data_IF_375814114845
#
_entry.id   IF_375814114845
#
_cell.length_a   1.000
_cell.length_b   1.000
_cell.length_c   1.000
_cell.angle_alpha   90.00
_cell.angle_beta   90.00
_cell.angle_gamma   90.00
#
_symmetry.space_group_name_H-M   'P 1'
#
loop_
_entity.id
_entity.type
_entity.pdbx_description
1 polymer ?
#
# COMPACT_ATOMS: atom_id res chain seq x y z
N UNK A 1 5.11 -1.80 18.71
CA UNK A 1 5.78 -3.04 17.73
C UNK A 1 6.53 -3.74 18.07
N UNK A 2 7.81 -3.79 18.65
CA UNK A 2 8.34 -5.13 19.37
C UNK A 2 7.98 -6.57 20.01
N UNK A 3 6.04 -5.71 20.66
CA UNK A 3 6.12 -7.00 21.59
C UNK A 3 5.19 -7.57 20.99
N UNK A 4 5.14 -7.49 18.99
CA UNK A 4 4.18 -8.46 18.21
C UNK A 4 5.20 -9.14 17.51
N UNK A 5 6.37 -8.90 17.40
CA UNK A 5 7.61 -9.97 16.82
C UNK A 5 8.49 -10.63 17.54
N UNK A 6 7.96 -10.55 19.38
CA UNK A 6 8.90 -11.65 19.76
C UNK A 6 8.18 -12.50 20.29
N UNK A 7 7.05 -13.22 19.08
CA UNK A 7 6.69 -14.20 19.24
C UNK A 7 6.64 -15.26 17.91
N UNK A 8 8.42 -14.27 17.41
CA UNK A 8 8.65 -15.20 16.46
C UNK A 8 10.13 -16.07 17.42
N UNK A 9 9.97 -15.86 18.53
CA UNK A 9 11.48 -16.25 18.96
C UNK A 9 11.35 -17.32 20.44
N UNK A 10 10.04 -17.67 20.40
CA UNK A 10 9.45 -18.65 21.28
C UNK A 10 8.88 -19.97 20.81
N UNK A 11 9.17 -20.94 21.46
CA UNK A 11 8.75 -22.49 21.60
C UNK A 11 9.06 -23.33 20.59
N UNK A 12 9.99 -23.82 20.06
CA UNK A 12 10.29 -25.25 19.99
C UNK A 12 9.62 -25.77 20.85
N UNK A 13 8.18 -26.37 20.78
CA UNK A 13 6.92 -27.16 21.75
C UNK A 13 5.72 -27.39 20.96
N UNK A 14 5.87 -28.52 20.92
CA UNK A 14 4.11 -28.81 20.13
C UNK A 14 3.38 -29.14 20.98
N UNK A 15 2.21 -28.00 20.78
CA UNK A 15 1.27 -27.70 21.11
C UNK A 15 0.25 -26.49 20.28
N UNK A 16 -0.51 -27.45 19.13
CA UNK A 16 -1.26 -25.98 18.66
C UNK A 16 -1.94 -24.87 19.43
N UNK A 17 -1.13 -24.37 20.28
CA UNK A 17 -1.88 -22.82 21.02
C UNK A 17 -2.80 -22.04 19.81
N UNK A 18 -4.05 -22.40 19.50
CA UNK A 18 -5.29 -21.20 18.92
C UNK A 18 -4.69 -20.07 19.34
N UNK A 19 -4.62 -19.01 18.63
CA UNK A 19 -4.16 -17.66 18.94
C UNK A 19 -5.36 -16.99 19.86
N UNK A 20 -5.17 -16.30 20.56
CA UNK A 20 -6.19 -15.47 21.49
C UNK A 20 -6.98 -14.68 20.84
N UNK A 21 -8.23 -14.39 21.17
CA UNK A 21 -8.71 -13.74 20.53
C UNK A 21 -8.32 -12.17 20.76
N UNK A 22 -7.38 -12.03 21.63
CA UNK A 22 -6.43 -10.54 22.26
C UNK A 22 -5.09 -10.74 21.13
N UNK A 23 -4.65 -11.54 20.96
CA UNK A 23 -3.69 -12.21 19.91
C UNK A 23 -4.02 -11.58 18.35
N UNK A 24 -5.25 -12.01 18.24
CA UNK A 24 -5.98 -12.11 16.53
C UNK A 24 -6.05 -10.41 16.07
N UNK A 25 -6.79 -9.40 17.71
CA UNK A 25 -6.61 -8.39 17.34
C UNK A 25 -5.65 -7.73 17.10
N UNK A 26 -4.41 -7.80 17.78
CA UNK A 26 -3.32 -7.19 17.61
C UNK A 26 -2.59 -7.49 16.76
N UNK A 27 -2.58 -8.11 15.98
CA UNK A 27 -2.55 -9.30 14.43
C UNK A 27 -3.15 -7.73 13.32
N UNK A 28 -4.74 -7.86 13.45
CA UNK A 28 -5.57 -7.24 12.51
C UNK A 28 -5.15 -5.91 12.52
N UNK A 29 -4.91 -5.32 14.39
CA UNK A 29 -4.30 -3.82 14.68
C UNK A 29 -2.62 -3.38 14.16
N UNK A 30 -1.89 -4.69 13.87
CA UNK A 30 -0.45 -4.82 13.20
C UNK A 30 -0.85 -4.46 11.76
N UNK A 31 -1.68 -4.81 11.02
CA UNK A 31 -1.76 -4.87 9.48
C UNK A 31 -2.15 -3.69 9.13
N UNK A 32 -3.90 -2.84 9.85
CA UNK A 32 -3.94 -1.30 9.98
C UNK A 32 -3.23 -0.73 10.00
N UNK A 33 -2.46 -0.71 10.75
CA UNK A 33 -1.07 0.05 10.83
C UNK A 33 -0.33 -0.06 10.00
N UNK A 34 0.31 -1.29 9.48
CA UNK A 34 1.30 -1.13 8.70
C UNK A 34 0.58 -0.77 6.93
N UNK A 35 -0.67 -1.20 6.51
CA UNK A 35 -0.88 -0.86 5.56
C UNK A 35 -1.87 1.06 5.24
N UNK A 36 -1.51 1.68 6.30
CA UNK A 36 -2.25 2.82 6.51
C UNK A 36 -3.10 3.16 6.62
N UNK A 37 -4.15 2.09 7.37
CA UNK A 37 -4.92 2.46 7.57
C UNK A 37 -5.76 3.27 8.50
N UNK A 38 -5.71 4.47 8.67
CA UNK A 38 -5.86 5.20 10.16
C UNK A 38 -6.99 5.05 10.18
N UNK A 39 -7.68 5.67 9.86
CA UNK A 39 -9.59 5.74 10.43
C UNK A 39 -10.65 3.99 10.97
N UNK A 40 -9.87 3.61 9.88
CA UNK A 40 -10.11 1.86 10.52
C UNK A 40 -9.23 1.08 11.79
N UNK A 41 -8.28 1.92 12.02
CA UNK A 41 -7.61 1.56 12.55
C UNK A 41 -7.83 2.33 14.45
N UNK A 42 -8.37 3.32 14.07
CA UNK A 42 -8.73 4.41 15.27
C UNK A 42 -10.37 3.15 15.77
N UNK A 43 -11.13 3.05 14.62
CA UNK A 43 -12.61 3.03 14.81
C UNK A 43 -12.40 1.31 15.45
N UNK A 44 -11.44 0.67 14.81
CA UNK A 44 -10.81 -1.11 15.41
C UNK A 44 -10.72 -0.80 17.09
N UNK A 45 -9.30 -0.09 16.99
CA UNK A 45 -8.98 0.29 18.40
C UNK A 45 -10.23 0.51 19.39
N UNK A 46 -11.00 1.35 19.27
CA UNK A 46 -12.10 1.96 20.17
C UNK A 46 -13.33 0.87 20.39
N UNK A 47 -13.40 0.44 19.07
CA UNK A 47 -14.21 -1.42 19.51
C UNK A 47 -13.24 -2.02 20.55
N UNK A 48 -12.15 -2.29 19.92
CA UNK A 48 -10.97 -3.24 20.88
C UNK A 48 -11.07 -3.10 22.57
N UNK A 49 -11.48 -1.88 22.97
CA UNK A 49 -11.70 -1.50 24.26
C UNK A 49 -12.67 -2.58 24.89
N UNK A 50 -12.43 -4.00 25.40
CA UNK A 50 -13.18 -4.94 26.42
C UNK A 50 -14.08 -3.64 27.56
N UNK A 51 -14.77 -3.25 27.28
CA UNK A 51 -15.45 -2.33 28.32
C UNK A 51 -15.80 -3.48 29.10
N UNK A 52 -15.59 -3.39 30.61
CA UNK A 52 -15.42 -4.32 31.46
C UNK A 52 -16.57 -3.46 32.34
N UNK A 53 -18.00 -4.14 32.17
CA UNK A 53 -19.42 -3.79 32.63
C UNK A 53 -19.26 -4.60 34.13
N UNK A 54 -19.30 -4.01 34.90
CA UNK A 54 -20.04 -4.43 35.96
C UNK A 54 -21.41 -5.45 35.83
N UNK A 55 -21.85 -5.96 37.26
CA UNK A 55 -22.87 -6.21 37.52
C UNK A 55 -24.77 -5.60 37.28
N UNK A 56 -24.17 -4.27 37.10
CA UNK A 56 -25.33 -3.54 36.94
C UNK A 56 -25.22 -2.34 35.75
N UNK A 57 -24.13 -2.96 34.93
CA UNK A 57 -24.06 -3.21 33.42
C UNK A 57 -23.74 -0.99 33.50
N UNK A 58 -22.84 -0.43 34.24
CA UNK A 58 -22.14 0.34 34.45
C UNK A 58 -20.68 0.26 33.86
N UNK A 59 -19.84 1.12 33.10
CA UNK A 59 -18.47 0.96 32.84
C UNK A 59 -17.83 1.45 33.17
N UNK A 60 -16.52 0.01 34.13
CA UNK A 60 -16.17 0.32 35.00
C UNK A 60 -14.71 0.36 34.55
N UNK A 61 -14.06 1.81 34.61
CA UNK A 61 -12.76 1.72 34.10
C UNK A 61 -11.67 1.15 35.04
N UNK A 62 -11.11 0.51 34.46
CA UNK A 62 -10.02 -1.11 34.56
C UNK A 62 -9.04 -0.13 34.78
N UNK A 63 -8.57 -0.19 36.44
CA UNK A 63 -7.59 0.45 36.57
C UNK A 63 -6.54 -0.25 36.13
N UNK A 64 -5.73 0.20 35.46
CA UNK A 64 -3.98 -0.30 34.41
C UNK A 64 -3.58 -1.85 35.01
N UNK A 65 -4.51 -2.60 35.10
CA UNK A 65 -3.70 -3.76 35.84
C UNK A 65 -4.11 -4.78 34.01
N UNK A 66 -2.78 -5.01 33.78
CA UNK A 66 -2.57 -5.99 32.67
C UNK A 66 -3.27 -5.39 31.66
N UNK A 67 -3.38 -3.81 30.67
CA UNK A 67 -3.72 -4.27 29.40
C UNK A 67 -2.80 -5.43 28.57
N UNK A 68 -3.80 -6.46 28.32
CA UNK A 68 -2.42 -7.56 27.55
C UNK A 68 -2.90 -7.54 26.08
N UNK A 69 -3.78 -6.49 25.89
CA UNK A 69 -3.65 -5.71 24.62
C UNK A 69 -2.48 -5.18 23.99
N UNK A 70 -2.31 -5.13 22.71
CA UNK A 70 -1.29 -4.09 21.94
C UNK A 70 -2.30 -3.07 21.25
N UNK A 71 -1.85 -1.56 22.24
CA UNK A 71 -2.25 -0.72 21.72
C UNK A 71 -1.09 0.32 21.29
N UNK A 72 -1.24 1.26 20.07
CA UNK A 72 -0.16 2.05 19.41
C UNK A 72 -0.25 3.09 20.10
N UNK A 73 1.13 3.48 20.54
CA UNK A 73 1.22 4.55 21.24
C UNK A 73 0.79 5.97 20.31
N UNK A 74 0.51 7.07 21.09
CA UNK A 74 0.66 8.44 20.52
C UNK A 74 1.17 8.35 19.58
N UNK A 75 2.81 8.60 19.06
CA UNK A 75 3.63 8.71 18.20
C UNK A 75 3.24 7.86 17.26
N UNK A 76 3.25 6.66 17.40
CA UNK A 76 2.75 5.32 16.44
C UNK A 76 1.06 6.23 16.00
N UNK A 77 0.46 6.76 16.34
CA UNK A 77 -0.54 7.21 15.55
C UNK A 77 -0.52 8.57 15.04
N UNK A 78 0.82 9.43 15.35
CA UNK A 78 1.12 10.50 14.71
C UNK A 78 1.89 9.89 13.31
N UNK A 79 2.58 8.83 13.39
CA UNK A 79 3.44 8.51 12.13
C UNK A 79 2.58 7.45 11.41
N UNK A 80 1.51 6.99 11.63
CA UNK A 80 0.27 6.17 11.29
C UNK A 80 -0.65 7.62 10.35
N UNK A 81 -0.70 8.48 10.77
CA UNK A 81 -1.49 9.97 10.19
C UNK A 81 -0.70 10.43 9.23
N UNK A 82 0.44 10.66 9.22
CA UNK A 82 1.47 10.97 8.64
C UNK A 82 1.80 10.48 7.05
N UNK A 83 1.98 9.24 7.37
CA UNK A 83 2.00 8.02 6.39
C UNK A 83 0.67 7.78 5.70
N UNK A 84 -0.65 8.02 6.13
CA UNK A 84 -1.90 7.92 5.41
C UNK A 84 -2.03 9.00 4.87
N UNK A 85 -1.36 10.70 4.96
CA UNK A 85 -1.50 12.03 4.28
C UNK A 85 -0.60 12.10 3.16
N UNK A 86 0.33 11.11 3.15
CA UNK A 86 1.72 10.84 1.99
C UNK A 86 0.91 9.94 1.01
N UNK A 87 0.60 8.65 1.49
CA UNK A 87 -0.05 8.02 0.84
C UNK A 87 -1.89 8.91 -0.11
N UNK A 88 -2.22 9.47 0.72
CA UNK A 88 -3.46 10.10 -0.36
C UNK A 88 -2.80 10.99 -1.01
N UNK A 89 -1.61 11.52 -0.78
CA UNK A 89 -1.52 12.33 -1.92
C UNK A 89 -0.83 12.09 -3.28
N UNK A 90 -0.03 10.55 -3.29
CA UNK A 90 0.24 10.19 -4.19
C UNK A 90 -1.28 8.97 -4.98
N UNK A 91 -2.12 8.73 -3.98
CA UNK A 91 -3.13 8.09 -4.49
C UNK A 91 -4.25 9.71 -5.34
N UNK A 92 -4.02 10.51 -5.09
CA UNK A 92 -4.60 11.74 -5.96
C UNK A 92 -3.72 12.42 -7.00
N UNK A 93 -2.79 11.60 -7.00
CA UNK A 93 -1.44 12.10 -7.89
C UNK A 93 -1.11 13.37 -8.29
N UNK A 94 -0.99 13.54 -6.85
CA UNK A 94 -0.03 14.96 -6.21
C UNK A 94 1.28 14.51 -5.86
N UNK A 95 1.69 14.33 -6.45
CA UNK A 95 3.39 13.57 -6.83
C UNK A 95 4.02 14.67 -6.03
N UNK A 96 4.59 15.52 -6.28
CA UNK A 96 5.25 16.71 -6.18
C UNK A 96 5.04 17.08 -4.77
N UNK A 97 3.23 17.06 -4.03
CA UNK A 97 3.03 17.94 -2.86
C UNK A 97 3.64 16.69 -1.87
N UNK A 98 3.18 15.07 -2.90
CA UNK A 98 3.84 14.22 -2.01
C UNK A 98 5.56 13.98 -1.39
N UNK A 99 6.18 14.25 -2.50
CA UNK A 99 7.61 14.29 -2.54
C UNK A 99 8.22 15.16 -1.15
N UNK A 100 7.27 16.55 -1.79
CA UNK A 100 7.69 17.30 -0.40
C UNK A 100 7.66 16.73 1.15
N UNK A 101 6.40 16.47 1.00
CA UNK A 101 5.47 15.48 2.62
C UNK A 101 6.83 14.42 3.39
N UNK A 102 7.03 13.99 2.01
CA UNK A 102 8.24 13.07 2.37
C UNK A 102 9.19 13.28 2.83
N UNK A 103 10.16 14.32 2.04
CA UNK A 103 10.89 14.75 2.85
C UNK A 103 11.00 15.66 4.11
N UNK A 104 10.08 16.24 4.27
CA UNK A 104 9.36 16.97 5.68
C UNK A 104 9.61 15.98 6.75
N UNK A 105 8.61 15.05 6.50
CA UNK A 105 8.58 14.14 7.40
C UNK A 105 9.37 12.45 7.60
N UNK A 106 10.05 12.16 6.82
CA UNK A 106 11.00 11.49 6.31
C UNK A 106 12.23 11.48 5.10
N UNK A 107 12.78 12.51 5.78
CA UNK A 107 14.10 12.41 5.17
C UNK A 107 14.88 11.71 4.75
N UNK A 108 15.38 10.84 5.72
CA UNK A 108 15.76 9.62 5.43
C UNK A 108 15.31 8.48 4.12
N UNK A 109 14.24 8.47 3.38
CA UNK A 109 13.59 7.80 2.59
C UNK A 109 14.35 8.01 1.47
N UNK A 110 14.23 9.07 1.04
CA UNK A 110 14.95 9.53 -0.27
C UNK A 110 16.30 9.67 -0.22
N UNK A 111 17.20 9.55 1.27
CA UNK A 111 17.83 9.98 1.22
C UNK A 111 19.38 9.20 1.41
N UNK A 112 19.83 8.41 0.88
CA UNK A 112 21.00 7.47 0.87
C UNK A 112 21.95 7.09 -0.10
N UNK A 113 22.94 6.65 0.27
CA UNK A 113 24.43 6.42 -0.51
C UNK A 113 23.34 5.13 -1.48
N UNK A 114 24.07 5.31 -2.83
CA UNK A 114 23.69 4.16 -3.67
C UNK A 114 24.36 2.86 -2.90
N UNK A 115 23.20 2.47 -2.14
CA UNK A 115 23.96 1.12 -1.41
C UNK A 115 24.15 0.21 -2.73
N UNK A 116 25.73 -0.47 -2.56
CA UNK A 116 25.57 -1.52 -3.49
C UNK A 116 25.87 -2.86 -2.29
N UNK A 117 25.06 -2.56 -1.19
CA UNK A 117 24.85 -4.04 -0.26
C UNK A 117 23.67 -4.20 -0.35
N UNK A 118 22.74 -4.04 -1.43
CA UNK A 118 21.39 -4.93 -1.36
C UNK A 118 21.91 -6.69 -1.61
N UNK A 119 21.39 -6.80 -0.35
CA UNK A 119 21.72 -8.74 -0.41
C UNK A 119 20.88 -9.17 -1.55
N UNK A 120 21.61 -10.24 -2.85
CA UNK A 120 20.90 -10.68 -3.50
C UNK A 120 19.76 -11.36 -3.18
N UNK A 121 18.57 -11.18 -2.64
CA UNK A 121 17.42 -11.69 -2.89
C UNK A 121 17.46 -12.20 -4.32
N UNK A 122 16.99 -13.35 -4.40
CA UNK A 122 16.87 -14.03 -5.71
C UNK A 122 15.93 -12.96 -6.59
N UNK A 123 16.73 -12.95 -7.75
CA UNK A 123 15.45 -12.56 -8.99
C UNK A 123 13.98 -12.90 -9.04
N UNK A 124 13.35 -12.36 -8.60
CA UNK A 124 12.00 -12.57 -8.51
C UNK A 124 11.66 -11.85 -9.57
N UNK A 125 11.79 -12.71 -10.56
CA UNK A 125 10.69 -12.27 -11.94
C UNK A 125 8.93 -11.62 -11.59
N UNK A 126 9.17 -10.28 -11.06
CA UNK A 126 8.05 -9.87 -10.77
C UNK A 126 6.72 -10.62 -11.51
N UNK A 127 5.99 -11.98 -10.67
CA UNK A 127 4.71 -12.55 -10.73
C UNK A 127 4.22 -11.15 -12.04
N UNK A 128 3.72 -11.15 -13.47
CA UNK A 128 3.26 -10.25 -14.05
C UNK A 128 1.53 -10.46 -13.80
N UNK A 129 1.54 -9.50 -12.54
CA UNK A 129 -0.25 -9.12 -12.34
C UNK A 129 -0.38 -7.93 -13.06
N UNK A 130 -1.69 -8.21 -14.28
CA UNK A 130 -1.94 -7.68 -14.97
C UNK A 130 -1.32 -7.17 -16.22
N UNK A 131 0.40 -7.22 -16.58
CA UNK A 131 0.72 -6.65 -17.87
C UNK A 131 1.70 -5.78 -17.72
N UNK A 132 1.60 -4.85 -16.43
CA UNK A 132 1.96 -4.09 -16.46
C UNK A 132 3.55 -4.66 -15.86
N UNK A 133 4.73 -4.56 -16.09
CA UNK A 133 5.88 -4.77 -15.58
C UNK A 133 6.73 -3.46 -15.09
N UNK A 134 6.27 -3.36 -14.34
CA UNK A 134 7.08 -2.24 -13.45
C UNK A 134 7.98 -2.27 -12.57
N UNK A 135 9.50 -1.89 -12.72
CA UNK A 135 10.54 -1.82 -12.26
C UNK A 135 10.50 -1.59 -10.77
N UNK A 136 11.09 -3.29 -10.30
CA UNK A 136 10.95 -2.87 -8.88
C UNK A 136 10.36 -2.35 -7.64
N UNK A 137 8.92 -2.98 -7.76
CA UNK A 137 7.92 -2.53 -6.98
C UNK A 137 8.19 -2.93 -5.39
N UNK A 138 8.97 -3.50 -5.27
CA UNK A 138 9.34 -4.26 -3.98
C UNK A 138 10.72 -3.52 -3.13
N UNK A 139 11.28 -3.02 -3.98
CA UNK A 139 12.56 -2.19 -3.64
C UNK A 139 12.33 -0.57 -2.91
N UNK A 140 13.09 -0.80 -1.73
CA UNK A 140 12.98 -0.16 -0.85
C UNK A 140 14.52 0.95 -1.14
N UNK A 141 15.66 0.68 -2.39
CA UNK A 141 16.48 1.43 -2.35
C UNK A 141 16.17 3.01 -2.99
N UNK A 142 16.70 4.14 -2.82
CA UNK A 142 15.96 5.46 -2.65
C UNK A 142 16.56 5.60 -4.09
N UNK A 143 17.07 5.64 -4.68
CA UNK A 143 17.57 5.67 -6.35
C UNK A 143 16.28 5.19 -7.13
N UNK A 144 15.79 3.89 -6.80
CA UNK A 144 14.57 3.05 -7.38
C UNK A 144 12.90 4.15 -6.94
N UNK A 145 13.12 4.68 -6.14
CA UNK A 145 12.04 5.28 -4.95
C UNK A 145 11.81 6.43 -6.17
N UNK A 146 13.19 7.64 -5.71
CA UNK A 146 13.39 8.40 -6.38
C UNK A 146 12.30 8.64 -7.77
N UNK A 147 13.19 7.74 -8.80
CA UNK A 147 12.48 7.32 -9.86
C UNK A 147 11.62 6.92 -10.07
N UNK A 148 11.10 6.14 -9.40
CA UNK A 148 9.62 5.45 -9.40
C UNK A 148 8.48 6.99 -9.26
N UNK A 149 9.02 7.68 -8.15
CA UNK A 149 7.96 9.33 -7.99
C UNK A 149 8.08 9.80 -9.19
N UNK A 150 9.34 10.40 -9.72
CA UNK A 150 9.41 10.98 -10.78
C UNK A 150 8.41 10.31 -12.19
N UNK A 151 8.81 9.29 -12.19
CA UNK A 151 8.11 8.32 -13.84
C UNK A 151 6.73 9.01 -13.28
N UNK A 152 6.05 8.48 -12.18
CA UNK A 152 4.68 8.63 -12.15
C UNK A 152 4.22 10.46 -11.76
N UNK A 153 5.10 11.53 -11.74
CA UNK A 153 4.85 12.59 -11.36
C UNK A 153 4.75 13.05 -13.09
N UNK A 154 5.63 12.27 -13.91
CA UNK A 154 5.57 12.30 -15.36
C UNK A 154 4.42 12.13 -16.17
N UNK A 155 3.91 10.99 -15.85
CA UNK A 155 2.38 9.81 -16.21
C UNK A 155 1.44 11.26 -15.79
N UNK A 156 1.29 11.36 -14.71
CA UNK A 156 0.40 12.30 -13.91
C UNK A 156 0.19 14.11 -15.15
N UNK A 157 1.76 14.78 -15.56
CA UNK A 157 1.83 15.21 -16.09
C UNK A 157 1.16 15.03 -17.38
N UNK A 158 1.20 13.71 -18.05
CA UNK A 158 0.56 13.19 -19.52
C UNK A 158 -0.43 13.57 -19.35
N UNK A 159 -1.36 13.50 -18.53
CA UNK A 159 -2.53 13.39 -18.36
C UNK A 159 -3.25 14.42 -19.16
N UNK A 160 -4.67 14.42 -19.65
CA UNK A 160 -5.49 15.45 -20.14
C UNK A 160 -6.97 14.97 -19.34
N UNK A 161 -6.93 13.60 -18.97
CA UNK A 161 -8.34 13.55 -18.17
C UNK A 161 -7.49 13.03 -16.74
N UNK A 162 -8.56 13.93 -15.78
CA UNK A 162 -7.86 13.81 -14.30
C UNK A 162 -8.92 12.30 -13.89
N UNK A 163 -7.56 11.90 -12.90
CA UNK A 163 -8.40 10.68 -12.15
C UNK A 163 -8.30 11.15 -10.58
N UNK A 164 -10.18 11.19 -10.84
CA UNK A 164 -10.11 11.37 -9.13
C UNK A 164 -10.31 10.48 -8.02
N UNK A 165 -10.07 10.91 -7.14
CA UNK A 165 -9.26 10.37 -5.84
C UNK A 165 -9.98 10.59 -4.63
N UNK A 166 -10.69 9.79 -3.57
CA UNK A 166 -11.31 8.59 -3.37
C UNK A 166 -12.17 8.61 -4.64
N UNK A 167 -12.38 7.83 -5.13
CA UNK A 167 -13.31 6.93 -6.62
C UNK A 167 -14.58 7.34 -5.92
N UNK A 168 -15.74 8.30 -6.92
CA UNK A 168 -16.69 8.82 -6.35
C UNK A 168 -17.51 7.91 -6.11
N UNK A 169 -18.66 7.53 -4.53
CA UNK A 169 -19.62 6.49 -3.73
C UNK A 169 -20.07 6.45 -5.13
N UNK A 170 -20.73 4.65 -4.98
CA UNK A 170 -21.99 4.53 -6.30
C UNK A 170 -23.06 5.47 -5.99
N UNK A 171 -23.38 5.43 -4.68
CA UNK A 171 -24.91 5.98 -4.53
C UNK A 171 -24.89 7.58 -4.78
N UNK A 172 -23.52 8.02 -5.11
CA UNK A 172 -23.60 9.93 -5.34
C UNK A 172 -24.54 9.95 -6.98
N UNK A 173 -25.05 9.55 -7.42
CA UNK A 173 -25.65 8.90 -8.87
C UNK A 173 -27.11 10.95 -8.74
N UNK A 174 -26.90 11.25 -7.82
CA UNK A 174 -28.08 12.98 -7.77
C UNK A 174 -27.10 13.98 -8.25
N UNK A 175 -26.82 14.17 -9.40
CA UNK A 175 -27.15 15.24 -10.01
C UNK A 175 -25.78 16.58 -9.66
N UNK A 176 -24.55 16.17 -9.89
CA UNK A 176 -23.41 17.09 -10.03
C UNK A 176 -23.42 16.88 -11.67
N UNK A 177 -24.01 18.22 -11.98
CA UNK A 177 -23.65 19.08 -13.68
C UNK A 177 -22.14 17.83 -14.19
N UNK A 178 -22.74 17.17 -14.94
CA UNK A 178 -21.50 16.11 -15.85
C UNK A 178 -20.44 17.73 -16.01
N UNK A 179 -19.03 17.68 -16.27
CA UNK A 179 -18.44 18.58 -17.03
C UNK A 179 -18.60 18.80 -18.01
N UNK A 180 -19.66 19.46 -18.34
CA UNK A 180 -20.06 19.85 -19.85
C UNK A 180 -18.04 19.45 -20.61
N UNK A 181 -18.64 18.98 -21.84
CA UNK A 181 -17.61 19.09 -22.66
C UNK A 181 -17.42 19.95 -22.59
N UNK A 182 -16.47 21.16 -21.87
CA UNK A 182 -15.97 22.51 -22.47
C UNK A 182 -14.95 22.21 -23.64
N UNK A 183 -15.25 22.15 -24.81
CA UNK A 183 -14.37 22.33 -25.94
C UNK A 183 -12.79 21.88 -25.67
N UNK A 184 -13.19 19.86 -25.80
CA UNK A 184 -11.79 19.29 -26.32
C UNK A 184 -10.99 20.79 -27.25
N UNK A 185 -10.13 21.17 -26.33
CA UNK A 185 -9.70 22.67 -27.52
C UNK A 185 -9.20 21.99 -28.32
N UNK A 186 -9.39 22.70 -29.36
CA UNK A 186 -8.74 22.01 -31.13
C UNK A 186 -7.56 23.12 -31.04
N UNK A 187 -6.71 21.58 -30.89
CA UNK A 187 -5.07 21.67 -31.02
C UNK A 187 -4.90 23.30 -32.18
N UNK A 188 -5.13 24.29 -31.69
CA UNK A 188 -4.65 25.75 -32.34
C UNK A 188 -3.24 25.68 -32.47
N UNK A 189 -1.93 25.24 -32.09
CA UNK A 189 -0.69 25.37 -32.31
C UNK A 189 -0.63 26.83 -31.04
N UNK A 190 -1.15 27.02 -30.43
CA UNK A 190 -1.23 27.88 -29.10
C UNK A 190 0.32 27.78 -28.73
N UNK A 191 1.25 29.28 -28.22
CA UNK A 191 2.34 28.89 -27.53
C UNK A 191 2.63 28.43 -26.44
N UNK A 192 1.38 28.22 -25.66
CA UNK A 192 1.02 27.30 -24.33
C UNK A 192 1.05 25.88 -24.44
N UNK A 193 0.10 25.09 -25.27
CA UNK A 193 0.16 24.22 -25.71
C UNK A 193 1.67 23.18 -26.43
N UNK A 194 2.48 24.59 -27.16
CA UNK A 194 4.13 24.00 -27.12
C UNK A 194 4.38 23.98 -26.20
N UNK A 195 4.54 24.82 -25.23
CA UNK A 195 5.51 25.17 -24.24
C UNK A 195 5.14 23.82 -23.20
N UNK A 196 3.89 23.71 -22.65
CA UNK A 196 3.42 22.65 -21.91
C UNK A 196 4.36 20.84 -22.76
N UNK A 197 4.38 20.49 -24.27
CA UNK A 197 4.47 19.66 -24.54
C UNK A 197 6.08 19.93 -24.50
N UNK A 198 7.09 20.95 -24.60
CA UNK A 198 8.32 21.18 -24.29
C UNK A 198 8.85 21.18 -23.17
N UNK A 199 7.85 21.32 -22.16
CA UNK A 199 8.48 20.84 -20.70
C UNK A 199 8.20 19.36 -20.41
N UNK A 200 7.10 18.43 -21.00
CA UNK A 200 7.05 17.08 -21.11
C UNK A 200 8.38 16.33 -21.47
N UNK A 201 8.90 16.76 -22.88
CA UNK A 201 10.01 16.60 -23.62
C UNK A 201 11.26 16.79 -22.59
N UNK A 202 11.22 17.66 -21.66
CA UNK A 202 12.66 17.99 -20.57
C UNK A 202 12.41 17.05 -19.70
N UNK A 203 11.52 16.53 -19.13
CA UNK A 203 11.15 15.92 -18.33
C UNK A 203 11.38 14.49 -18.20
N UNK A 204 10.76 14.08 -19.63
CA UNK A 204 11.36 12.40 -20.15
C UNK A 204 13.01 12.75 -20.33
N UNK A 205 13.50 13.60 -20.89
CA UNK A 205 14.90 13.50 -20.98
C UNK A 205 15.64 13.49 -19.76
N UNK A 206 15.08 14.40 -18.29
CA UNK A 206 15.96 14.43 -17.20
C UNK A 206 15.50 12.59 -16.38
N UNK A 207 14.84 12.51 -16.45
CA UNK A 207 14.34 11.05 -16.70
C UNK A 207 14.78 9.80 -17.00
N UNK A 208 15.41 9.79 -18.37
CA UNK A 208 16.11 9.03 -19.01
C UNK A 208 17.87 9.01 -18.53
N UNK A 209 18.01 10.45 -18.42
CA UNK A 209 19.49 10.65 -17.67
C UNK A 209 19.79 10.15 -16.20
N UNK A 210 18.43 10.43 -15.12
CA UNK A 210 18.66 9.41 -13.72
C UNK A 210 18.34 8.03 -14.12
N UNK A 211 17.97 7.50 -14.50
CA UNK A 211 17.68 5.99 -14.91
C UNK A 211 19.07 5.68 -15.85
N UNK A 212 20.14 6.09 -16.24
CA UNK A 212 21.10 6.16 -16.49
C UNK A 212 22.45 6.20 -15.79
N UNK A 213 22.20 6.62 -14.50
CA UNK A 213 22.99 6.80 -13.38
C UNK A 213 23.00 5.81 -12.72
N UNK A 214 21.70 4.82 -12.99
CA UNK A 214 21.75 3.58 -11.56
C UNK A 214 23.36 2.77 -12.04
N UNK A 215 23.63 2.46 -10.67
CA UNK A 215 24.53 1.66 -10.71
C UNK A 215 24.20 0.21 -11.33
N UNK A 216 23.23 -0.21 -11.13
CA UNK A 216 23.21 -1.73 -11.75
C UNK A 216 22.81 -2.03 -12.96
N UNK A 217 23.43 -2.48 -13.86
CA UNK A 217 22.95 -2.54 -15.08
C UNK A 217 21.39 -3.63 -15.42
N UNK A 218 21.23 -4.39 -14.95
CA UNK A 218 20.15 -4.50 -15.20
C UNK A 218 18.79 -3.98 -15.08
N UNK A 219 19.14 -3.01 -13.62
CA UNK A 219 18.00 -1.76 -13.47
C UNK A 219 18.01 -0.98 -14.37
N UNK A 220 19.23 -0.27 -14.76
CA UNK A 220 19.25 0.65 -15.93
C UNK A 220 18.50 -0.02 -17.48
N UNK A 221 18.44 -1.11 -17.75
CA UNK A 221 17.86 -1.94 -19.47
C UNK A 221 16.45 -2.07 -18.64
N UNK A 222 15.80 -2.43 -17.45
CA UNK A 222 14.28 -2.35 -17.07
C UNK A 222 14.04 -1.41 -17.01
N UNK A 223 14.55 0.05 -16.34
CA UNK A 223 13.92 1.47 -16.46
C UNK A 223 13.94 1.68 -17.91
N UNK A 224 14.63 1.86 -18.40
CA UNK A 224 15.09 2.40 -19.31
C UNK A 224 13.95 2.01 -20.62
N UNK A 225 13.65 0.44 -20.22
CA UNK A 225 12.52 0.11 -21.23
C UNK A 225 11.11 0.59 -20.54
N UNK A 226 10.78 0.49 -19.46
CA UNK A 226 9.95 1.09 -18.81
C UNK A 226 9.69 2.83 -19.11
N UNK A 227 11.05 3.76 -19.17
CA UNK A 227 10.47 4.64 -20.10
C UNK A 227 9.94 4.95 -21.57
N UNK A 228 10.86 4.43 -22.29
CA UNK A 228 10.51 4.05 -23.33
C UNK A 228 8.93 4.16 -23.72
N UNK A 229 8.18 2.91 -22.76
CA UNK A 229 7.00 2.92 -22.94
C UNK A 229 5.89 4.09 -22.25
N UNK A 230 6.29 4.59 -21.61
CA UNK A 230 5.93 5.55 -20.76
C UNK A 230 6.07 6.82 -21.16
N UNK A 231 7.31 7.13 -22.54
CA UNK A 231 7.46 8.35 -22.91
C UNK A 231 6.26 8.40 -24.28
N UNK A 232 5.87 6.99 -25.02
CA UNK A 232 4.59 6.64 -25.57
C UNK A 232 3.64 7.62 -25.12
N UNK A 233 3.27 8.03 -24.15
CA UNK A 233 2.17 8.68 -23.65
C UNK A 233 1.93 9.96 -24.47
N UNK A 234 3.28 10.92 -25.07
CA UNK A 234 3.44 12.18 -25.32
C UNK A 234 2.69 11.65 -26.62
N UNK A 235 2.85 10.56 -27.79
CA UNK A 235 2.28 10.67 -29.05
C UNK A 235 0.93 10.62 -29.13
N UNK A 236 0.21 10.74 -28.30
CA UNK A 236 -1.45 10.57 -28.50
C UNK A 236 -1.91 12.34 -27.48
N UNK A 237 -2.98 12.35 -27.96
CA UNK A 237 -3.49 13.55 -27.92
C UNK A 237 -4.45 13.49 -26.13
N UNK A 238 -5.18 11.78 -26.59
CA UNK A 238 -5.69 11.69 -25.04
C UNK A 238 -5.41 10.56 -24.93
N UNK A 239 -4.32 10.28 -24.05
CA UNK A 239 -3.75 9.40 -23.63
C UNK A 239 -4.52 7.74 -22.72
N UNK A 240 -5.40 8.73 -22.62
CA UNK A 240 -5.97 7.90 -21.52
C UNK A 240 -7.34 6.71 -22.54
N UNK A 241 -7.02 7.43 -23.87
CA UNK A 241 -7.98 5.99 -24.41
C UNK A 241 -6.87 5.33 -25.56
N UNK A 242 -5.44 5.52 -25.48
CA UNK A 242 -4.56 4.86 -26.18
C UNK A 242 -4.62 3.36 -25.91
N UNK A 243 -3.93 2.38 -26.52
CA UNK A 243 -3.22 1.52 -26.39
C UNK A 243 -2.48 1.36 -25.07
N UNK A 244 -1.77 1.78 -24.54
CA UNK A 244 -0.48 2.10 -23.48
C UNK A 244 -1.84 3.00 -21.84
N UNK A 245 -3.07 3.11 -22.25
CA UNK A 245 -3.35 3.85 -20.85
C UNK A 245 -3.34 2.98 -19.67
N UNK A 246 -3.14 1.82 -19.86
CA UNK A 246 -2.76 0.88 -18.81
C UNK A 246 -1.89 1.86 -17.27
N UNK A 247 -0.88 2.48 -18.03
CA UNK A 247 0.15 3.51 -17.14
C UNK A 247 -0.83 4.37 -16.18
N UNK A 248 -1.38 4.87 -17.38
CA UNK A 248 -3.02 6.12 -16.36
C UNK A 248 -4.13 5.09 -15.31
N UNK A 249 -3.32 4.16 -15.04
CA UNK A 249 -4.66 3.44 -13.65
C UNK A 249 -4.32 3.85 -12.95
N UNK A 250 -5.64 3.90 -11.73
CA UNK A 250 -4.83 3.49 -10.16
C UNK A 250 -4.16 2.89 -9.72
N UNK A 251 -3.88 1.87 -10.21
CA UNK A 251 -3.02 0.70 -9.68
C UNK A 251 -1.83 1.04 -10.10
N UNK A 252 -1.02 1.86 -10.75
CA UNK A 252 0.13 2.52 -10.80
C UNK A 252 0.71 3.11 -9.36
N UNK A 253 -0.55 4.03 -9.05
CA UNK A 253 -0.55 4.91 -7.94
C UNK A 253 -0.32 4.25 -6.59
N UNK A 254 -1.23 3.83 -6.64
CA UNK A 254 -1.10 2.55 -5.24
C UNK A 254 0.24 1.64 -5.33
N UNK A 255 0.46 1.02 -6.07
CA UNK A 255 1.53 0.58 -6.52
C UNK A 255 3.04 1.29 -5.61
N UNK A 256 2.81 2.43 -6.36
CA UNK A 256 4.11 3.54 -5.78
C UNK A 256 3.67 3.90 -4.20
N UNK A 257 3.01 4.29 -3.83
CA UNK A 257 2.62 4.35 -2.50
C UNK A 257 2.78 3.46 -1.72
N UNK A 258 2.29 2.30 -1.63
CA UNK A 258 2.84 0.88 -1.49
C UNK A 258 4.45 0.63 -1.26
N UNK A 259 5.12 0.92 -2.22
CA UNK A 259 6.33 1.02 -2.30
C UNK A 259 7.10 1.96 -1.60
N UNK A 260 6.60 3.06 -1.64
CA UNK A 260 6.57 4.67 -0.61
C UNK A 260 6.73 4.15 0.80
N UNK A 261 5.49 3.61 1.05
CA UNK A 261 4.93 2.78 2.70
C UNK A 261 6.16 2.20 3.28
N UNK A 262 6.40 1.19 2.30
CA UNK A 262 7.53 -0.33 2.83
C UNK A 262 8.39 0.54 2.94
N UNK A 263 9.27 1.38 1.97
CA UNK A 263 10.52 2.25 2.32
C UNK A 263 10.48 3.05 4.21
N UNK A 264 9.41 4.00 4.17
CA UNK A 264 9.52 4.52 5.06
C UNK A 264 9.14 3.51 6.42
N UNK A 265 8.76 2.66 6.63
CA UNK A 265 8.71 1.04 7.49
C UNK A 265 10.30 0.78 7.53
N UNK A 266 10.76 0.31 6.62
CA UNK A 266 12.36 -0.23 6.62
C UNK A 266 13.16 0.95 7.15
N UNK A 267 13.35 1.96 6.54
CA UNK A 267 13.91 3.10 7.39
C UNK A 267 13.33 3.50 8.32
N UNK A 268 12.20 3.23 8.75
CA UNK A 268 11.98 2.94 10.81
C UNK A 268 12.05 1.93 11.33
N UNK A 269 13.16 1.11 10.73
CA UNK A 269 13.55 0.17 11.57
C UNK A 269 12.58 -0.85 11.73
N UNK A 270 10.99 -0.52 11.35
CA UNK A 270 10.25 -1.89 10.99
C UNK A 270 10.09 -2.67 9.87
N UNK A 271 9.78 -3.81 10.06
CA UNK A 271 9.49 -4.62 8.52
C UNK A 271 9.05 -4.06 7.58
N UNK A 272 9.09 -4.34 6.19
CA UNK A 272 8.08 -4.02 5.05
C UNK A 272 7.39 -4.41 5.20
N UNK A 273 6.52 -5.58 5.56
CA UNK A 273 5.26 -6.53 5.46
C UNK A 273 5.03 -6.66 6.68
N UNK A 274 3.18 -6.69 7.01
CA UNK A 274 2.82 -6.87 8.51
C UNK A 274 3.08 -8.31 8.48
N UNK A 275 2.92 -8.46 10.16
CA UNK A 275 3.20 -10.03 10.64
C UNK A 275 2.06 -11.11 9.59
N UNK A 276 0.94 -10.19 9.61
CA UNK A 276 -0.71 -11.19 8.99
C UNK A 276 0.00 -11.45 7.27
N UNK A 277 0.67 -10.50 6.66
CA UNK A 277 1.12 -10.76 5.13
C UNK A 277 1.99 -11.43 5.17
N UNK A 278 3.05 -11.97 6.37
CA UNK A 278 4.11 -12.87 6.44
C UNK A 278 3.75 -14.20 6.63
N UNK A 279 2.37 -14.28 7.53
CA UNK A 279 2.11 -15.64 7.64
C UNK A 279 0.69 -15.85 6.85
N UNK A 280 0.09 -15.13 5.96
CA UNK A 280 -0.64 -15.30 4.75
C UNK A 280 0.25 -16.00 3.65
N UNK A 281 1.13 -15.33 3.40
CA UNK A 281 2.16 -16.14 2.43
C UNK A 281 2.90 -17.14 2.95
N UNK A 282 3.78 -17.12 3.68
CA UNK A 282 3.54 -18.45 4.28
C UNK A 282 2.55 -19.97 4.39
N UNK A 283 1.70 -19.66 4.90
CA UNK A 283 0.82 -20.48 4.69
C UNK A 283 0.12 -20.94 3.60
N UNK A 284 0.11 -19.94 2.28
CA UNK A 284 -0.36 -20.17 1.25
C UNK A 284 0.89 -20.92 0.44
N UNK A 285 1.52 -20.57 0.90
CA UNK A 285 3.30 -21.24 -0.17
C UNK A 285 3.36 -22.72 0.78
N UNK A 286 2.80 -22.83 1.73
CA UNK A 286 3.44 -24.51 2.28
C UNK A 286 2.26 -25.06 1.56
N UNK A 287 0.76 -24.63 1.97
CA UNK A 287 -0.28 -25.19 1.04
C UNK A 287 0.03 -25.37 -0.25
N UNK A 288 0.22 -24.75 -1.24
CA UNK A 288 0.42 -25.15 -2.43
C UNK A 288 1.21 -26.28 -2.77
N UNK A 289 2.92 -26.10 -1.98
CA UNK A 289 3.84 -27.16 -2.36
C UNK A 289 3.45 -28.52 -1.70
N UNK A 290 2.61 -28.75 -0.35
CA UNK A 290 2.32 -30.08 0.12
C UNK A 290 0.56 -30.23 -1.39
N UNK A 291 0.12 -29.43 -2.05
CA UNK A 291 -0.88 -29.53 -2.70
C UNK A 291 -0.25 -30.54 -3.91
N UNK A 292 1.03 -29.58 -4.58
CA UNK A 292 2.17 -30.19 -5.85
C UNK A 292 2.54 -31.54 -5.59
N UNK A 293 2.65 -31.80 -3.95
CA UNK A 293 3.44 -33.37 -3.54
C UNK A 293 2.67 -34.17 -3.42
N UNK A 294 0.76 -33.91 -3.86
CA UNK A 294 -0.40 -34.68 -3.35
C UNK A 294 -0.13 -35.22 -2.24
N UNK A 295 0.43 -34.47 -0.92
CA UNK A 295 0.07 -34.77 0.67
C UNK A 295 -1.03 -34.71 0.85
N UNK A 296 -1.64 -35.48 1.08
CA UNK A 296 -3.42 -35.55 1.56
C UNK A 296 -2.80 -34.75 3.40
N UNK A 297 -4.45 -34.54 3.57
CA UNK A 297 -4.62 -33.58 4.95
C UNK A 297 -4.70 -34.61 5.89
N UNK A 298 -4.63 -34.37 7.30
CA UNK A 298 -4.64 -34.94 8.45
C UNK A 298 -6.44 -35.28 8.49
N UNK A 299 -6.83 -36.47 9.21
CA UNK A 299 -8.32 -36.35 9.30
C UNK A 299 -8.45 -35.27 10.03
N UNK A 300 -9.40 -34.19 10.40
CA UNK A 300 -9.24 -33.37 11.21
C UNK A 300 -8.44 -31.80 11.03
N UNK A 301 -7.97 -31.69 9.84
CA UNK A 301 -7.07 -30.64 9.83
C UNK A 301 -7.71 -29.78 9.11
N UNK A 302 -7.96 -28.31 9.22
CA UNK A 302 -8.68 -27.24 9.24
C UNK A 302 -8.17 -27.18 7.71
N UNK A 303 -8.87 -27.70 6.75
CA UNK A 303 -8.81 -26.89 5.51
C UNK A 303 -8.74 -25.59 4.91
N UNK A 304 -7.94 -24.52 4.33
CA UNK A 304 -8.64 -23.79 3.51
C UNK A 304 -10.17 -23.54 3.17
N UNK A 305 -10.69 -22.87 3.69
CA UNK A 305 -12.35 -22.83 3.18
C UNK A 305 -12.48 -22.98 1.51
N UNK A 306 -12.96 -23.95 1.19
CA UNK A 306 -13.00 -23.69 -0.43
C UNK A 306 -14.96 -24.03 -0.89
N UNK A 307 -15.66 -23.46 0.60
CA UNK A 307 -16.76 -23.19 0.54
C UNK A 307 -17.18 -22.38 2.01
N UNK A 308 -17.89 -21.10 2.48
CA UNK A 308 -18.07 -20.83 3.46
C UNK A 308 -19.46 -21.55 4.20
N UNK A 309 -18.97 -22.62 5.23
CA UNK A 309 -19.82 -23.20 5.68
C UNK A 309 -19.63 -23.28 7.28
N UNK A 310 -20.65 -22.09 7.48
CA UNK A 310 -20.44 -22.02 9.27
C UNK A 310 -20.87 -22.92 10.06
N UNK A 311 -20.10 -23.10 10.59
CA UNK A 311 -19.70 -24.35 12.16
C UNK A 311 -19.73 -22.85 13.03
N UNK A 312 -20.59 -23.27 14.18
CA UNK A 312 -20.33 -22.85 15.38
C UNK A 312 -19.74 -22.20 16.26
N UNK A 313 -19.06 -21.05 16.53
CA UNK A 313 -18.21 -20.90 17.17
C UNK A 313 -18.23 -20.03 17.88
N UNK A 314 -17.65 -20.28 19.50
CA UNK A 314 -16.95 -19.63 20.84
C UNK A 314 -17.78 -18.51 20.54
N UNK A 315 -18.65 -17.88 21.36
CA UNK A 315 -19.14 -16.72 21.91
C UNK A 315 -18.36 -15.42 21.66
N UNK A 316 -17.32 -14.82 20.79
CA UNK A 316 -17.44 -13.66 20.84
C UNK A 316 -17.99 -12.97 20.76
N UNK A 317 -17.96 -11.53 20.77
CA UNK A 317 -19.13 -10.53 20.67
C UNK A 317 -18.72 -10.07 19.71
N UNK A 318 -20.30 -10.05 18.70
CA UNK A 318 -19.76 -9.87 17.40
C UNK A 318 -19.73 -8.81 16.61
N UNK A 319 -18.69 -8.33 15.78
CA UNK A 319 -18.28 -6.68 15.59
C UNK A 319 -19.43 -6.75 15.03
N UNK A 320 -19.83 -5.23 15.62
CA UNK A 320 -21.11 -4.46 15.06
C UNK A 320 -20.08 -3.67 14.03
N UNK A 321 -21.09 -4.01 12.69
CA UNK A 321 -20.24 -3.26 11.96
C UNK A 321 -21.29 -1.92 11.51
N UNK A 322 -22.34 -1.83 11.91
CA UNK A 322 -22.92 -0.79 12.33
C UNK A 322 -22.27 0.57 13.01
N UNK A 323 -21.96 0.16 13.98
CA UNK A 323 -21.34 0.81 15.06
C UNK A 323 -19.85 1.34 14.53
N UNK A 324 -19.39 0.32 13.95
CA UNK A 324 -18.15 0.07 13.58
C UNK A 324 -18.41 1.50 12.28
N UNK A 325 -18.96 1.35 11.01
CA UNK A 325 -19.06 2.71 9.92
C UNK A 325 -19.60 3.97 11.02
N UNK A 326 -20.73 3.96 11.75
CA UNK A 326 -21.01 4.92 12.29
C UNK A 326 -19.93 5.72 13.08
N UNK A 327 -18.67 4.96 13.46
CA UNK A 327 -17.57 5.59 14.06
C UNK A 327 -16.24 6.06 13.15
N UNK A 328 -16.69 5.98 11.93
CA UNK A 328 -16.01 6.09 10.70
C UNK A 328 -16.36 8.26 10.08
N UNK A 329 -17.21 8.13 10.44
CA UNK A 329 -18.07 9.77 10.04
C UNK A 329 -16.94 10.80 11.24
#
# INVERSE_FOLDING_TARGET
MESLYTLQRGSSGSTSSNLTPVQLRALVLGYLYHECYSKTAKAFSKDSTVRHLDADGDEIQADNAASTGYELSEEDWKQLELRQKIRTYILSGQVDEATEKLNEYFPSVLSGPLSELSTPMPSYKPEIMDGIEYVSSTSVDPAHLTLNLRILSFIEACRTIPLAYPPPAPDDTEATPTPKSENLSIDDGSPASLEKQLALLSKAQKLRGLANMLPKPGDRELYIKELNNVSGLLAYKVPETSSISKYLSQKRRESVADQINRAILDRSGLPSASLLELLTRYTSTTWSFAHQLGVKPKPGALLPPTEFTQKEQEVVPPLNLQHFLDSRT
#
